data_IF_349776220066
#
_entry.id   IF_349776220066
#
_cell.length_a   1.000
_cell.length_b   1.000
_cell.length_c   1.000
_cell.angle_alpha   90.00
_cell.angle_beta   90.00
_cell.angle_gamma   90.00
#
_symmetry.space_group_name_H-M   'P 1'
#
loop_
_entity.id
_entity.type
_entity.pdbx_description
1 polymer ?
#
# COMPACT_ATOMS: atom_id res chain seq x y z
N UNK A 1 -1.49 28.64 11.17
CA UNK A 1 -1.17 28.16 10.63
C UNK A 1 -1.64 26.30 10.42
N UNK A 2 -2.54 25.97 9.08
CA UNK A 2 -3.30 24.66 9.29
C UNK A 2 -2.02 23.31 8.77
N UNK A 3 -1.08 23.61 7.90
CA UNK A 3 -0.52 22.69 7.04
C UNK A 3 0.06 21.75 8.12
N UNK A 4 0.98 22.10 9.03
CA UNK A 4 1.87 21.70 9.92
C UNK A 4 1.53 20.27 10.56
N UNK A 5 0.15 20.05 10.96
CA UNK A 5 -0.46 19.10 11.24
C UNK A 5 -0.90 17.72 10.25
N UNK A 6 -0.59 17.84 9.17
CA UNK A 6 -0.02 17.37 7.84
C UNK A 6 1.29 16.38 7.86
N UNK A 7 1.94 16.88 8.46
CA UNK A 7 3.53 16.48 8.65
C UNK A 7 3.86 14.73 9.02
N UNK A 8 2.98 14.17 9.78
CA UNK A 8 3.15 13.33 10.35
C UNK A 8 1.68 12.49 10.64
N UNK A 9 1.03 13.11 9.49
CA UNK A 9 -0.44 12.14 9.41
C UNK A 9 -0.18 10.40 8.93
N UNK A 10 -0.57 9.47 9.90
CA UNK A 10 -0.61 7.71 9.37
C UNK A 10 -1.72 7.71 8.27
N UNK A 11 -0.87 7.62 7.26
CA UNK A 11 -1.32 7.47 5.60
C UNK A 11 -3.04 7.05 5.39
N UNK A 12 -2.85 6.19 6.63
CA UNK A 12 -4.08 5.18 7.11
C UNK A 12 -5.67 6.57 7.26
N UNK A 13 -5.26 7.49 8.04
CA UNK A 13 -6.11 8.48 8.29
C UNK A 13 -6.41 8.92 7.45
N UNK A 14 -5.03 10.08 6.32
CA UNK A 14 -5.71 10.48 5.28
C UNK A 14 -6.29 9.81 4.35
N UNK A 15 -5.84 8.11 4.26
CA UNK A 15 -7.10 7.01 3.43
C UNK A 15 -8.41 7.55 3.83
N UNK A 16 -8.90 7.16 5.45
CA UNK A 16 -9.89 7.43 5.94
C UNK A 16 -10.94 8.65 5.55
N UNK A 17 -9.84 9.90 5.84
CA UNK A 17 -10.75 11.36 5.34
C UNK A 17 -11.05 11.55 4.08
N UNK A 18 -10.40 10.69 2.56
CA UNK A 18 -10.88 10.97 1.78
C UNK A 18 -11.52 10.06 0.97
N UNK A 19 -11.50 8.75 1.45
CA UNK A 19 -12.83 7.57 1.12
C UNK A 19 -13.63 7.73 1.75
N UNK A 20 -13.80 7.69 3.22
CA UNK A 20 -14.27 7.29 4.54
C UNK A 20 -14.28 5.97 4.09
N UNK A 21 -13.55 4.99 3.97
CA UNK A 21 -13.39 3.46 3.92
C UNK A 21 -12.64 3.27 5.06
N UNK A 22 -12.79 1.83 5.33
CA UNK A 22 -12.13 1.22 6.55
C UNK A 22 -10.65 0.82 5.68
N UNK A 23 -9.59 1.06 6.47
CA UNK A 23 -9.01 0.70 5.72
C UNK A 23 -7.83 0.09 7.10
N UNK A 24 -7.03 -1.17 6.39
CA UNK A 24 -6.43 -2.31 7.01
C UNK A 24 -4.95 -2.13 6.97
N UNK A 25 -4.52 -1.98 8.35
CA UNK A 25 -2.76 -2.21 8.17
C UNK A 25 -1.78 -3.24 8.31
N UNK A 26 -1.00 -3.10 7.70
CA UNK A 26 -0.35 -4.50 7.64
C UNK A 26 1.74 -4.34 8.04
N UNK A 27 2.16 -4.41 9.32
CA UNK A 27 2.84 -4.56 9.66
C UNK A 27 4.35 -5.63 8.44
N UNK A 28 5.26 -5.24 7.64
CA UNK A 28 6.00 -5.76 6.78
C UNK A 28 6.79 -6.56 7.87
N UNK A 29 7.92 -6.05 8.74
CA UNK A 29 7.89 -6.84 9.53
C UNK A 29 7.76 -7.58 10.81
N UNK A 30 6.63 -7.86 10.46
CA UNK A 30 5.96 -8.88 12.01
C UNK A 30 5.48 -9.53 10.87
N UNK A 31 5.36 -10.02 9.76
CA UNK A 31 4.21 -10.51 8.73
C UNK A 31 4.06 -12.17 9.80
N UNK A 32 3.09 -12.25 10.14
CA UNK A 32 3.43 -14.21 10.72
C UNK A 32 2.92 -14.80 9.23
N UNK A 33 2.24 -14.52 8.01
CA UNK A 33 1.41 -15.14 6.94
C UNK A 33 2.19 -13.74 5.86
N UNK A 34 2.76 -13.64 5.09
CA UNK A 34 3.30 -12.88 3.50
C UNK A 34 2.14 -13.49 2.69
N UNK A 35 1.94 -14.56 2.27
CA UNK A 35 0.82 -15.08 1.46
C UNK A 35 -0.16 -14.61 1.50
N UNK A 36 -0.55 -15.01 2.69
CA UNK A 36 -2.04 -14.27 3.26
C UNK A 36 -2.18 -12.67 2.46
N UNK A 37 -0.71 -12.01 2.77
CA UNK A 37 -1.00 -10.93 2.43
C UNK A 37 -1.06 -10.57 1.13
N UNK A 38 0.05 -10.94 0.54
CA UNK A 38 -0.61 -10.62 -1.01
C UNK A 38 -1.39 -11.46 -1.65
N UNK A 39 -2.66 -12.37 -1.44
CA UNK A 39 -3.61 -12.68 -1.86
C UNK A 39 -4.59 -11.58 -1.49
N UNK A 40 -4.35 -10.79 0.00
CA UNK A 40 -5.58 -10.02 0.01
C UNK A 40 -5.11 -8.64 -1.01
N UNK A 41 -3.65 -8.68 -1.24
CA UNK A 41 -3.37 -7.06 -1.82
C UNK A 41 -3.95 -7.36 -3.57
N UNK A 42 -3.72 -8.63 -3.92
CA UNK A 42 -4.49 -8.71 -4.94
C UNK A 42 -6.06 -8.91 -5.27
N UNK A 43 -6.53 -9.19 -4.02
CA UNK A 43 -7.96 -9.02 -4.41
C UNK A 43 -8.68 -7.34 -4.02
N UNK A 44 -7.86 -6.96 -3.17
CA UNK A 44 -7.62 -5.14 -3.12
C UNK A 44 -7.92 -4.65 -4.60
N UNK A 45 -6.49 -4.71 -5.37
CA UNK A 45 -6.56 -4.70 -6.44
C UNK A 45 -7.62 -4.55 -7.55
N UNK A 46 -7.89 -5.50 -7.59
CA UNK A 46 -8.98 -5.76 -8.21
C UNK A 46 -10.47 -5.61 -8.20
N UNK A 47 -10.51 -5.48 -6.90
CA UNK A 47 -11.92 -4.70 -6.43
C UNK A 47 -11.63 -3.04 -6.48
N UNK A 48 -10.26 -2.38 -7.00
CA UNK A 48 -10.45 -1.07 -7.15
C UNK A 48 -9.84 -0.39 -6.10
N UNK A 49 -9.65 -1.35 -4.46
CA UNK A 49 -9.43 -0.19 -3.51
C UNK A 49 -7.65 0.32 -3.46
N UNK A 50 -7.51 1.36 -2.98
CA UNK A 50 -6.80 1.85 -2.81
C UNK A 50 -5.02 1.06 -2.04
N UNK A 51 -4.19 0.80 -2.49
CA UNK A 51 -3.57 0.34 -1.88
C UNK A 51 -1.87 1.44 -1.44
N UNK A 52 -0.88 1.59 -0.23
CA UNK A 52 -0.15 2.40 -0.07
C UNK A 52 0.65 1.50 1.02
N UNK A 53 2.34 1.89 0.56
CA UNK A 53 3.34 1.02 1.22
C UNK A 53 4.21 2.32 1.51
N UNK A 54 4.75 2.34 2.55
CA UNK A 54 5.97 2.83 2.97
C UNK A 54 7.12 2.32 3.25
N UNK A 55 8.44 3.05 2.99
CA UNK A 55 9.85 2.89 3.11
C UNK A 55 10.36 4.29 3.53
N UNK A 56 11.21 3.88 5.05
CA UNK A 56 11.66 5.38 5.44
C UNK A 56 11.37 6.35 5.41
N UNK A 57 9.91 6.68 6.06
CA UNK A 57 9.37 7.86 5.81
C UNK A 57 8.63 8.18 4.66
N UNK A 58 8.78 7.47 3.36
CA UNK A 58 8.11 7.60 2.21
C UNK A 58 7.51 7.04 1.80
N UNK A 59 6.00 7.35 1.10
CA UNK A 59 4.99 6.76 1.25
C UNK A 59 4.98 6.28 -0.43
N UNK A 60 4.12 5.53 -0.92
CA UNK A 60 4.42 5.31 -2.28
C UNK A 60 2.99 4.18 -2.51
N UNK A 61 1.79 4.59 -3.58
CA UNK A 61 1.19 3.86 -4.41
C UNK A 61 1.40 2.44 -4.70
N UNK A 62 0.72 1.31 -4.33
CA UNK A 62 1.27 0.12 -5.15
C UNK A 62 -0.30 0.23 -6.25
N UNK A 63 0.80 0.26 -7.54
CA UNK A 63 -0.29 0.17 -8.43
C UNK A 63 -1.01 -1.54 -9.19
N UNK A 64 0.33 -2.12 -9.16
CA UNK A 64 -0.26 -3.03 -10.10
C UNK A 64 0.65 -4.81 -9.47
N UNK A 65 0.21 -5.73 -9.01
CA UNK A 65 0.85 -7.07 -8.81
C UNK A 65 1.28 -7.86 -9.91
N UNK A 66 2.60 -8.49 -10.17
CA UNK A 66 2.48 -9.09 -11.29
C UNK A 66 3.26 -10.48 -10.53
N UNK A 67 2.68 -11.57 -11.57
CA UNK A 67 3.48 -13.23 -11.32
C UNK A 67 2.88 -13.54 -10.48
N UNK A 68 3.52 -14.91 -10.51
CA UNK A 68 2.77 -16.14 -9.55
C UNK A 68 4.23 -16.72 -8.70
N UNK A 69 3.75 -16.98 -7.57
CA UNK A 69 4.16 -18.15 -6.39
C UNK A 69 5.96 -17.44 -6.21
N UNK A 70 6.74 -18.07 -7.34
CA UNK A 70 8.00 -17.46 -6.81
C UNK A 70 8.77 -16.34 -7.85
N UNK A 71 8.50 -15.72 -8.68
CA UNK A 71 8.32 -14.85 -9.36
C UNK A 71 7.24 -13.61 -9.29
N UNK A 72 7.05 -13.34 -8.41
CA UNK A 72 6.15 -12.07 -7.53
C UNK A 72 7.11 -10.33 -7.54
N UNK A 73 6.38 -9.70 -8.71
CA UNK A 73 6.38 -8.03 -7.67
C UNK A 73 5.26 -7.53 -8.20
N UNK A 74 5.90 -5.95 -7.19
CA UNK A 74 5.06 -5.17 -7.00
C UNK A 74 4.95 -3.94 -8.04
N UNK A 75 4.00 -3.25 -9.09
CA UNK A 75 4.47 -1.94 -9.27
C UNK A 75 4.21 -0.92 -8.18
N UNK A 76 5.04 -0.55 -7.78
CA UNK A 76 4.53 1.10 -6.79
C UNK A 76 4.71 2.17 -7.90
N UNK A 77 4.33 3.06 -7.29
CA UNK A 77 4.48 4.85 -8.07
C UNK A 77 4.61 5.70 -6.75
N UNK A 78 6.24 6.54 -7.04
CA UNK A 78 6.02 7.81 -6.00
C UNK A 78 5.21 8.92 -6.55
N UNK A 79 4.28 9.08 -5.50
CA UNK A 79 3.10 10.53 -5.63
C UNK A 79 4.11 11.84 -5.95
N UNK A 80 5.64 11.96 -5.45
CA UNK A 80 5.90 13.38 -5.83
C UNK A 80 6.55 13.28 -7.00
N UNK A 81 6.87 12.66 -7.74
CA UNK A 81 7.53 12.51 -9.20
C UNK A 81 6.23 11.65 -10.09
N UNK A 82 5.36 12.72 -11.12
CA UNK A 82 4.60 12.16 -12.09
C UNK A 82 5.54 11.20 -12.85
N UNK A 83 5.38 9.77 -12.99
CA UNK A 83 5.41 9.43 -14.21
C UNK A 83 6.67 8.21 -13.71
N UNK A 84 7.39 8.21 -12.42
CA UNK A 84 8.38 7.43 -11.48
C UNK A 84 7.37 6.15 -11.52
N UNK A 85 7.69 5.10 -11.77
CA UNK A 85 7.26 4.02 -11.49
C UNK A 85 8.70 3.01 -11.15
N UNK A 86 8.26 2.08 -9.83
CA UNK A 86 9.53 0.90 -9.73
C UNK A 86 8.66 -0.04 -9.78
N UNK A 87 9.52 -1.46 -10.00
CA UNK A 87 9.32 -2.78 -9.80
C UNK A 87 9.94 -3.37 -8.87
N UNK A 88 8.95 -3.52 -7.72
CA UNK A 88 9.94 -4.33 -6.58
C UNK A 88 9.32 -5.66 -6.77
N UNK A 89 11.07 -6.45 -6.20
CA UNK A 89 10.40 -7.93 -6.19
C UNK A 89 9.42 -8.26 -4.69
N UNK A 90 8.65 -8.99 -4.70
CA UNK A 90 7.67 -9.55 -3.77
C UNK A 90 8.75 -9.94 -1.72
N UNK A 91 9.38 -10.27 -2.28
CA UNK A 91 10.75 -10.26 -1.08
C UNK A 91 11.60 -9.21 -1.13
N UNK A 92 11.96 -8.66 -1.64
CA UNK A 92 12.19 -6.93 -1.53
C UNK A 92 11.16 -5.84 -0.89
N UNK A 93 9.82 -6.22 -0.96
CA UNK A 93 9.01 -5.64 -0.38
C UNK A 93 9.10 -5.99 0.99
N UNK A 94 8.33 -7.65 1.38
CA UNK A 94 8.49 -7.74 2.75
C UNK A 94 9.67 -7.69 3.23
N UNK A 95 10.80 -6.86 3.14
CA UNK A 95 11.89 -6.54 3.91
C UNK A 95 12.35 -5.58 4.23
N UNK A 96 12.28 -4.82 2.72
CA UNK A 96 12.82 -3.34 2.80
C UNK A 96 11.86 -2.52 3.14
N UNK A 97 10.03 -2.79 3.05
CA UNK A 97 8.97 -1.64 3.31
C UNK A 97 9.12 -2.03 4.82
N UNK A 98 8.06 -0.82 5.36
CA UNK A 98 7.83 -0.92 6.79
C UNK A 98 6.61 -1.39 7.19
N UNK A 99 5.54 -1.28 5.70
CA UNK A 99 4.01 -1.15 6.10
C UNK A 99 3.39 -1.20 4.99
N UNK A 100 1.88 -1.78 4.85
CA UNK A 100 1.32 -1.66 3.40
C UNK A 100 -0.14 -1.17 4.07
N UNK A 101 -1.04 0.14 3.97
CA UNK A 101 -2.17 0.12 4.11
C UNK A 101 -3.19 -0.55 2.81
N UNK A 102 -4.70 -0.65 3.20
CA UNK A 102 -5.04 -1.42 1.84
C UNK A 102 -6.57 -0.64 2.82
N UNK A 103 -7.10 0.40 1.65
CA UNK A 103 -8.21 1.03 1.53
C UNK A 103 -9.23 0.52 0.99
N UNK A 104 -10.67 -0.22 1.44
CA UNK A 104 -11.52 -0.76 0.75
C UNK A 104 -12.26 -0.07 0.50
N UNK A 105 -12.84 0.73 -0.96
CA UNK A 105 -13.59 1.74 -1.47
C UNK A 105 -15.22 0.96 -1.00
N UNK A 106 -15.49 2.00 0.50
CA UNK A 106 -16.89 1.59 0.50
C UNK A 106 -17.90 0.89 -0.58
N UNK A 107 -18.49 -0.25 -0.12
CA UNK A 107 -19.58 -1.03 -1.25
C UNK A 107 -20.36 0.15 -1.09
N UNK A 108 -20.62 0.49 -2.84
CA UNK A 108 -21.76 1.32 -3.51
C UNK A 108 -22.95 0.46 -2.91
N UNK A 109 -23.63 0.76 -1.97
CA UNK A 109 -24.87 0.66 -1.76
C UNK A 109 -25.71 0.79 -2.76
#
# INVERSE_FOLDING_TARGET
SGYENLNSGYDAQALFMLTGCQTNHYSLGCLADPEALWVHLEDALRNGCIALTGREGHAYAVVRLDGAHARRSLRIRDPHYPGSFEDVSWNCFTVQFDAVAICHAAAAH
#
